data_IF_688737690668
#
_entry.id   IF_688737690668
#
_cell.length_a   1.000
_cell.length_b   1.000
_cell.length_c   1.000
_cell.angle_alpha   90.00
_cell.angle_beta   90.00
_cell.angle_gamma   90.00
#
_symmetry.space_group_name_H-M   'P 1'
#
loop_
_entity.id
_entity.type
_entity.pdbx_description
1 polymer ?
#
# COMPACT_ATOMS: atom_id res chain seq x y z
N UNK A 1 5.39 -15.45 10.86
CA UNK A 1 5.86 -16.71 11.48
C UNK A 1 7.28 -16.08 12.17
N UNK A 2 8.06 -15.65 11.81
CA UNK A 2 9.41 -15.51 12.44
C UNK A 2 9.30 -14.79 13.81
N UNK A 3 8.73 -14.07 14.02
CA UNK A 3 8.30 -12.90 15.37
C UNK A 3 7.83 -13.71 16.06
N UNK A 4 6.65 -14.67 16.18
CA UNK A 4 6.12 -15.35 16.82
C UNK A 4 7.24 -16.41 17.64
N UNK A 5 8.09 -17.17 16.60
CA UNK A 5 9.10 -17.41 17.09
C UNK A 5 10.30 -17.41 18.03
N UNK A 6 10.84 -16.36 17.60
CA UNK A 6 11.69 -15.25 18.42
C UNK A 6 11.16 -15.28 19.38
N UNK A 7 9.88 -14.31 19.64
CA UNK A 7 9.40 -14.08 20.79
C UNK A 7 8.79 -15.23 21.75
N UNK A 8 8.66 -16.30 21.83
CA UNK A 8 8.72 -17.12 22.26
C UNK A 8 10.17 -18.22 22.74
N UNK A 9 10.95 -17.56 22.09
CA UNK A 9 12.43 -17.81 22.28
C UNK A 9 13.03 -16.81 23.23
N UNK A 10 12.62 -15.89 23.66
CA UNK A 10 13.13 -14.83 24.51
C UNK A 10 12.30 -15.55 26.38
N UNK A 11 11.51 -16.08 26.02
CA UNK A 11 10.88 -16.54 27.78
C UNK A 11 11.82 -17.46 28.57
N UNK A 12 12.69 -16.91 29.17
CA UNK A 12 13.33 -17.61 29.73
C UNK A 12 13.88 -18.57 30.69
N UNK A 13 13.38 -19.60 30.65
CA UNK A 13 12.68 -20.79 31.62
C UNK A 13 13.24 -21.22 32.61
N UNK A 14 13.64 -20.59 33.66
CA UNK A 14 14.47 -20.80 35.03
C UNK A 14 13.52 -21.68 36.02
N UNK A 15 14.06 -22.85 35.10
CA UNK A 15 14.16 -23.88 35.89
C UNK A 15 14.62 -24.23 37.44
N UNK A 16 14.06 -23.65 38.80
CA UNK A 16 14.90 -23.62 40.06
C UNK A 16 13.85 -25.07 40.38
N UNK A 17 15.75 -25.79 40.76
CA UNK A 17 15.37 -26.97 41.53
C UNK A 17 15.55 -27.29 42.74
N UNK A 18 14.19 -26.99 43.60
CA UNK A 18 14.42 -28.04 44.94
C UNK A 18 13.60 -28.61 45.90
N UNK A 19 13.55 -29.09 46.93
CA UNK A 19 12.50 -29.72 47.29
C UNK A 19 11.02 -28.90 48.15
N UNK A 20 10.20 -29.32 48.33
CA UNK A 20 8.80 -28.42 48.79
C UNK A 20 9.09 -27.88 50.16
N UNK A 21 8.18 -27.02 50.45
CA UNK A 21 7.31 -26.78 51.66
C UNK A 21 6.02 -26.19 51.33
N UNK A 22 4.99 -26.82 52.21
CA UNK A 22 3.54 -26.63 51.47
C UNK A 22 2.61 -25.25 52.06
N UNK A 23 3.07 -24.09 52.23
CA UNK A 23 2.46 -22.85 51.94
C UNK A 23 2.35 -22.84 51.02
N UNK A 24 0.49 -23.07 50.19
CA UNK A 24 0.07 -22.82 49.17
C UNK A 24 -0.87 -21.49 49.16
N UNK A 25 -0.29 -20.52 48.53
CA UNK A 25 -0.25 -19.23 48.27
C UNK A 25 -0.87 -19.19 47.35
N UNK A 26 -2.49 -18.91 46.87
CA UNK A 26 -3.17 -18.97 45.49
C UNK A 26 -2.97 -18.00 45.22
N UNK A 27 -1.93 -18.07 43.90
CA UNK A 27 -1.57 -16.95 43.05
C UNK A 27 -2.47 -17.25 41.99
N UNK A 28 -3.29 -16.47 41.96
CA UNK A 28 -4.62 -16.12 40.52
C UNK A 28 -3.57 -15.69 39.53
N UNK A 29 -3.43 -16.47 38.94
CA UNK A 29 -2.88 -16.54 37.47
C UNK A 29 -3.95 -16.16 36.57
N UNK A 30 -3.36 -14.93 35.96
CA UNK A 30 -4.41 -14.01 35.34
C UNK A 30 -4.40 -15.00 33.45
N UNK A 31 -5.70 -14.89 33.21
CA UNK A 31 -6.23 -15.94 32.23
C UNK A 31 -6.63 -14.56 31.51
N UNK A 32 -6.73 -13.84 31.52
CA UNK A 32 -6.97 -12.73 30.15
C UNK A 32 -6.09 -11.93 29.53
N UNK A 33 -6.00 -12.24 28.44
CA UNK A 33 -5.12 -11.74 27.53
C UNK A 33 -5.26 -10.01 27.59
N UNK A 34 -4.00 -9.12 27.14
CA UNK A 34 -3.76 -8.04 27.10
C UNK A 34 -4.34 -7.44 25.51
N UNK A 35 -5.01 -6.56 25.73
CA UNK A 35 -5.81 -6.17 23.77
C UNK A 35 -4.75 -4.72 23.29
N UNK A 36 -4.89 -4.99 21.82
CA UNK A 36 -4.32 -4.17 21.12
C UNK A 36 -5.86 -3.40 20.33
N UNK A 37 -5.74 -2.21 20.71
CA UNK A 37 -6.86 -1.21 19.68
C UNK A 37 -6.41 -0.26 18.87
N UNK A 38 -6.94 0.04 18.00
CA UNK A 38 -6.27 1.09 17.06
C UNK A 38 -6.66 0.47 15.70
N UNK A 39 -6.55 1.00 14.78
CA UNK A 39 -6.90 1.12 13.24
C UNK A 39 -6.38 -0.55 12.70
N UNK A 40 -7.31 -1.53 11.35
CA UNK A 40 -6.69 -2.17 11.03
C UNK A 40 -5.47 -1.89 10.01
N UNK A 41 -5.60 -0.62 9.32
CA UNK A 41 -5.39 -0.06 8.49
C UNK A 41 -3.99 1.29 8.77
N UNK A 42 -3.10 1.49 8.46
CA UNK A 42 -2.41 2.33 8.52
C UNK A 42 -1.38 3.41 7.40
N UNK A 43 -1.98 4.35 7.17
CA UNK A 43 -0.94 5.05 5.73
C UNK A 43 0.27 5.79 6.62
N UNK A 44 1.36 5.76 6.23
CA UNK A 44 2.80 6.61 6.55
C UNK A 44 3.37 7.04 5.19
N UNK A 45 3.48 8.40 5.38
CA UNK A 45 4.60 8.64 4.16
C UNK A 45 6.10 8.28 4.17
N UNK A 46 6.52 8.04 2.76
CA UNK A 46 7.71 8.23 2.61
C UNK A 46 8.67 8.43 3.96
N UNK A 47 9.52 7.67 4.07
CA UNK A 47 10.72 7.67 5.44
C UNK A 47 9.86 8.22 6.71
N UNK A 48 9.09 7.74 6.65
CA UNK A 48 8.32 8.01 8.70
C UNK A 48 8.97 7.24 9.42
N UNK A 49 9.03 8.02 10.78
CA UNK A 49 9.71 7.22 12.11
C UNK A 49 8.68 6.35 12.53
N UNK A 50 9.14 5.05 13.08
CA UNK A 50 8.18 4.06 12.96
C UNK A 50 7.66 4.07 14.24
N UNK A 51 8.27 5.50 14.95
CA UNK A 51 7.44 5.87 16.31
C UNK A 51 5.81 6.28 16.07
N UNK A 52 5.98 6.84 15.04
CA UNK A 52 4.78 7.15 14.34
C UNK A 52 3.66 6.29 14.29
N UNK A 53 3.90 5.00 13.68
CA UNK A 53 3.03 3.71 13.73
C UNK A 53 2.51 3.60 15.01
N UNK A 54 3.30 3.45 15.23
CA UNK A 54 3.41 2.79 16.88
C UNK A 54 1.84 3.48 18.14
N UNK A 55 2.03 5.14 17.81
CA UNK A 55 0.88 5.95 18.01
C UNK A 55 -0.46 5.90 17.49
N UNK A 56 -0.72 5.02 17.00
CA UNK A 56 -2.07 4.36 15.99
C UNK A 56 -2.67 3.41 17.15
N UNK A 57 -1.79 2.66 18.07
CA UNK A 57 -2.42 1.64 18.95
C UNK A 57 -2.34 2.05 20.21
N UNK A 58 -3.40 1.30 21.26
CA UNK A 58 -3.23 1.52 22.38
C UNK A 58 -3.45 0.15 22.98
N UNK A 59 -2.99 -0.13 23.98
CA UNK A 59 -2.84 -1.27 24.86
C UNK A 59 -3.39 -1.05 25.81
N UNK A 60 -4.40 -2.54 26.30
CA UNK A 60 -5.04 -2.58 27.50
C UNK A 60 -5.02 -3.88 27.88
N UNK A 61 -4.77 -3.88 29.49
CA UNK A 61 -5.20 -4.83 30.28
C UNK A 61 -5.88 -4.80 31.72
N UNK A 62 -6.15 -5.44 32.62
CA UNK A 62 -7.27 -5.88 33.44
C UNK A 62 -5.70 -5.31 34.83
N UNK A 63 -4.47 -5.52 34.63
CA UNK A 63 -3.76 -5.63 35.40
C UNK A 63 -2.89 -4.30 35.42
N UNK A 64 -2.13 -3.62 36.28
CA UNK A 64 -1.52 -2.37 36.53
C UNK A 64 -0.28 -2.04 35.91
N UNK A 65 0.05 -3.18 35.00
CA UNK A 65 1.69 -3.44 34.57
C UNK A 65 1.62 -2.47 33.26
N UNK A 66 2.63 -1.84 32.59
CA UNK A 66 3.05 -1.44 31.48
C UNK A 66 3.63 -2.27 30.35
N UNK A 67 2.39 -2.42 29.50
CA UNK A 67 2.26 -3.32 28.54
C UNK A 67 3.66 -2.68 27.26
N UNK A 68 4.19 -3.08 26.33
CA UNK A 68 4.77 -3.00 25.60
C UNK A 68 4.33 -3.34 23.81
N UNK A 69 4.02 -2.92 22.89
CA UNK A 69 4.09 -2.86 21.56
C UNK A 69 4.99 -3.76 20.67
N UNK A 70 5.13 -4.83 20.37
CA UNK A 70 6.06 -5.71 19.24
C UNK A 70 5.56 -5.87 18.21
N UNK A 71 6.40 -5.37 17.20
CA UNK A 71 6.34 -6.03 15.99
C UNK A 71 7.45 -6.14 14.92
N UNK A 72 7.73 -6.83 13.80
CA UNK A 72 9.09 -6.43 13.03
C UNK A 72 8.97 -5.23 12.16
N UNK A 73 9.85 -4.60 12.28
CA UNK A 73 10.67 -3.65 11.56
C UNK A 73 10.32 -3.70 9.93
N UNK A 74 9.22 -3.20 9.51
CA UNK A 74 9.03 -2.42 8.16
C UNK A 74 9.93 -1.84 7.46
N UNK A 75 9.89 -1.70 6.06
CA UNK A 75 10.95 -0.44 5.43
C UNK A 75 9.78 0.45 5.25
N UNK A 76 10.32 1.38 5.59
CA UNK A 76 9.76 3.37 5.11
C UNK A 76 10.10 3.79 3.88
N UNK A 77 11.12 3.01 3.31
CA UNK A 77 12.04 3.90 2.39
C UNK A 77 11.46 3.48 0.93
N UNK A 78 10.80 2.45 0.63
CA UNK A 78 10.05 1.72 -0.36
C UNK A 78 8.27 2.06 -0.21
N UNK A 79 7.78 2.32 -1.01
CA UNK A 79 6.77 2.28 -1.57
C UNK A 79 5.76 1.01 -1.55
N UNK A 80 4.56 0.66 -0.70
CA UNK A 80 4.61 -0.35 -0.94
C UNK A 80 3.25 -0.56 0.61
N UNK A 81 2.81 -1.88 0.79
CA UNK A 81 1.88 -2.32 1.16
C UNK A 81 2.34 -3.10 2.09
N UNK A 82 2.49 -2.87 3.36
CA UNK A 82 3.14 -4.50 4.62
C UNK A 82 2.00 -4.98 5.59
N UNK A 83 1.96 -6.69 5.73
CA UNK A 83 1.11 -7.02 6.62
C UNK A 83 2.46 -6.57 8.20
N UNK A 84 1.79 -6.09 8.89
CA UNK A 84 2.17 -6.13 10.46
C UNK A 84 1.54 -6.86 11.32
N UNK A 85 2.47 -7.94 11.38
CA UNK A 85 1.96 -8.51 12.88
C UNK A 85 2.71 -7.68 14.42
N UNK A 86 1.23 -7.52 15.07
CA UNK A 86 1.20 -6.72 16.06
C UNK A 86 1.43 -7.74 17.21
N UNK A 87 2.09 -7.69 18.38
CA UNK A 87 1.96 -8.59 19.48
C UNK A 87 2.14 -7.90 20.39
N UNK A 88 1.61 -8.16 22.07
CA UNK A 88 1.79 -7.23 23.18
C UNK A 88 1.65 -8.99 24.52
N UNK A 89 2.21 -8.72 25.40
CA UNK A 89 2.35 -9.62 26.53
C UNK A 89 2.11 -8.94 27.54
N UNK A 90 1.63 -9.86 28.76
CA UNK A 90 1.22 -9.34 30.27
C UNK A 90 2.54 -9.50 30.91
N UNK A 91 2.40 -9.61 32.58
CA UNK A 91 2.99 -9.85 33.48
C UNK A 91 2.98 -11.80 33.71
N UNK A 92 1.98 -12.57 33.56
CA UNK A 92 1.76 -13.90 33.37
C UNK A 92 1.85 -14.76 32.20
N UNK A 93 2.20 -13.97 30.83
CA UNK A 93 1.87 -14.46 29.90
C UNK A 93 1.59 -14.61 28.54
N UNK A 94 0.17 -14.49 28.30
CA UNK A 94 -0.82 -14.18 28.45
C UNK A 94 -0.55 -13.15 26.85
N UNK A 95 -0.75 -13.69 25.80
CA UNK A 95 -0.40 -13.10 24.40
C UNK A 95 -1.43 -12.14 23.43
N UNK A 96 -1.80 -11.13 23.26
CA UNK A 96 -2.43 -10.35 21.83
C UNK A 96 -2.26 -10.55 21.15
N UNK A 97 -2.49 -10.72 19.44
CA UNK A 97 -1.80 -10.54 18.55
C UNK A 97 -2.29 -9.47 17.61
N UNK A 98 -2.49 -9.07 16.50
CA UNK A 98 -3.29 -8.24 15.82
C UNK A 98 -2.53 -7.68 13.93
N UNK A 99 -3.37 -8.48 13.11
CA UNK A 99 -2.69 -7.94 11.94
C UNK A 99 -3.06 -6.26 11.36
N UNK A 100 -1.98 -5.89 10.75
CA UNK A 100 -2.35 -4.49 10.71
C UNK A 100 -1.34 -4.18 9.11
N UNK A 101 -2.23 -3.69 8.22
CA UNK A 101 -1.38 -3.12 6.71
C UNK A 101 -1.22 -1.96 6.97
N UNK A 102 0.41 -1.99 6.63
CA UNK A 102 0.81 -0.77 6.94
C UNK A 102 1.02 0.26 5.25
N UNK A 103 0.27 0.74 4.51
CA UNK A 103 0.70 1.69 3.64
C UNK A 103 1.81 2.24 3.73
N UNK A 104 3.02 2.35 3.40
CA UNK A 104 4.20 3.17 2.61
C UNK A 104 3.92 4.10 0.98
N UNK A 105 3.18 5.50 1.46
CA UNK A 105 3.08 6.45 0.21
C UNK A 105 4.31 6.82 -0.36
N UNK A 106 4.18 6.99 -1.65
CA UNK A 106 5.46 7.91 -2.33
C UNK A 106 5.93 8.77 -1.65
N UNK A 107 7.61 8.88 -2.20
CA UNK A 107 7.96 10.32 -1.56
C UNK A 107 8.03 11.37 -2.68
N UNK A 108 6.96 11.99 -2.04
CA UNK A 108 6.48 13.47 -2.55
C UNK A 108 7.40 14.69 -2.86
N UNK A 109 8.09 15.16 -3.26
CA UNK A 109 9.19 16.26 -3.34
C UNK A 109 8.29 17.22 -3.69
N UNK A 110 8.15 18.22 -2.68
CA UNK A 110 7.57 19.82 -2.91
C UNK A 110 8.26 20.49 -4.36
N UNK A 111 7.24 20.87 -4.85
CA UNK A 111 7.99 22.06 -5.89
C UNK A 111 7.70 23.49 -5.36
N UNK A 112 9.37 24.38 -6.02
CA UNK A 112 8.62 25.88 -5.43
C UNK A 112 8.47 26.44 -6.74
N UNK A 113 7.45 27.39 -6.77
CA UNK A 113 7.47 28.39 -8.70
C UNK A 113 7.85 29.58 -7.57
N UNK A 114 8.73 29.77 -8.28
CA UNK A 114 9.31 31.36 -8.32
C UNK A 114 10.27 31.90 -9.50
N UNK A 115 10.35 33.07 -9.61
CA UNK A 115 11.43 33.73 -10.63
C UNK A 115 12.43 34.81 -10.00
N UNK A 116 13.47 35.14 -10.82
CA UNK A 116 14.42 36.50 -10.23
C UNK A 116 13.40 37.47 -10.38
N UNK A 117 13.55 38.64 -9.79
CA UNK A 117 13.43 39.54 -10.04
C UNK A 117 14.02 40.91 -9.88
N UNK A 118 14.00 42.32 -10.75
CA UNK A 118 14.40 43.34 -10.66
C UNK A 118 13.86 44.26 -10.32
N UNK A 119 13.99 45.25 -9.49
CA UNK A 119 13.19 46.37 -8.69
C UNK A 119 14.91 47.68 -8.76
N UNK A 120 13.90 48.71 -8.77
CA UNK A 120 14.90 50.17 -8.87
C UNK A 120 15.00 50.35 -6.95
N UNK A 121 16.09 51.18 -6.95
CA UNK A 121 16.61 51.00 -5.52
C UNK A 121 15.30 52.30 -5.07
N UNK A 122 14.62 52.01 -3.83
CA UNK A 122 14.00 52.45 -2.99
C UNK A 122 12.28 51.71 -3.27
N UNK A 123 12.28 50.85 -4.18
CA UNK A 123 11.32 50.40 -4.34
C UNK A 123 10.71 49.32 -3.00
N UNK A 124 9.41 49.12 -2.77
CA UNK A 124 8.80 48.79 -1.99
C UNK A 124 9.30 46.91 -2.40
N UNK A 125 9.36 45.43 -1.48
CA UNK A 125 9.69 44.70 -2.15
C UNK A 125 9.05 43.61 -0.86
N UNK A 126 8.72 42.54 -1.43
CA UNK A 126 7.68 41.73 -0.72
C UNK A 126 8.13 40.17 -1.03
N UNK A 127 8.75 39.39 -0.19
CA UNK A 127 9.74 38.35 -0.33
C UNK A 127 8.74 37.00 -0.68
N UNK A 128 7.45 36.96 -0.49
CA UNK A 128 6.52 36.19 -0.90
C UNK A 128 5.84 36.50 -2.35
N UNK A 129 5.93 37.89 -2.39
CA UNK A 129 5.10 38.00 -4.05
C UNK A 129 6.02 37.71 -4.94
N UNK A 130 4.78 36.90 -5.85
CA UNK A 130 4.60 35.67 -7.09
C UNK A 130 5.89 34.54 -6.93
N UNK A 131 5.55 34.24 -5.54
CA UNK A 131 6.20 32.80 -4.91
C UNK A 131 5.27 31.97 -4.47
N UNK A 132 5.22 30.47 -5.22
CA UNK A 132 4.26 29.65 -4.56
C UNK A 132 5.18 28.49 -4.16
N UNK A 133 4.73 27.45 -3.39
CA UNK A 133 4.76 25.94 -3.37
C UNK A 133 3.91 25.12 -3.72
N UNK A 134 4.02 24.22 -3.84
CA UNK A 134 3.03 22.88 -4.14
C UNK A 134 3.37 21.28 -3.82
N UNK A 135 2.40 20.39 -3.08
CA UNK A 135 2.81 19.39 -3.22
C UNK A 135 1.35 18.22 -2.83
N UNK A 136 1.45 17.57 -3.75
CA UNK A 136 0.50 16.43 -3.87
C UNK A 136 -0.84 16.75 -4.65
N UNK A 137 -0.86 17.98 -5.18
CA UNK A 137 -1.88 19.16 -5.60
C UNK A 137 -2.14 20.02 -4.76
N UNK A 138 -1.84 20.10 -3.75
CA UNK A 138 -1.88 21.55 -2.21
C UNK A 138 -1.25 22.55 -2.65
N UNK A 139 -1.56 23.39 -2.40
CA UNK A 139 -1.19 25.02 -1.99
C UNK A 139 -0.67 25.19 -0.70
N UNK A 140 0.88 24.83 -0.92
CA UNK A 140 2.00 24.42 0.89
C UNK A 140 2.70 26.14 0.93
N UNK A 141 2.55 27.27 -0.25
CA UNK A 141 3.36 28.61 0.05
C UNK A 141 3.45 28.75 1.63
N UNK A 142 2.14 28.77 2.41
CA UNK A 142 2.37 29.31 3.80
C UNK A 142 3.25 28.47 4.35
N UNK A 143 3.90 27.55 4.38
CA UNK A 143 4.95 26.53 4.87
C UNK A 143 6.26 26.79 4.17
N UNK A 144 6.46 27.93 3.47
CA UNK A 144 7.90 28.89 2.77
C UNK A 144 8.48 29.30 4.38
N UNK A 145 9.69 29.00 4.25
CA UNK A 145 10.68 29.76 4.99
C UNK A 145 12.14 30.51 3.75
N UNK A 146 12.33 31.67 4.91
CA UNK A 146 13.25 32.26 3.71
C UNK A 146 14.56 32.43 4.54
N UNK A 147 15.80 32.05 3.81
CA UNK A 147 17.02 33.22 4.34
C UNK A 147 17.56 33.37 3.30
N UNK A 148 18.35 34.78 4.23
CA UNK A 148 18.65 35.97 3.28
C UNK A 148 17.62 37.14 3.62
N UNK A 149 18.46 38.20 2.80
CA UNK A 149 17.49 40.03 3.30
C UNK A 149 18.07 41.00 1.82
N UNK A 150 17.36 41.59 1.81
CA UNK A 150 17.13 42.70 0.28
C UNK A 150 17.39 44.07 1.04
N UNK A 151 18.15 44.70 0.85
CA UNK A 151 18.46 45.82 1.02
C UNK A 151 18.21 46.97 -0.54
N UNK A 152 16.83 47.30 -0.44
CA UNK A 152 16.41 47.75 -1.45
C UNK A 152 16.89 49.18 -1.75
N UNK A 153 17.57 49.37 -1.17
CA UNK A 153 18.51 51.05 -0.91
C UNK A 153 19.70 51.22 -1.93
N UNK A 154 20.61 49.70 -2.18
CA UNK A 154 21.53 49.66 -2.57
C UNK A 154 21.49 48.83 -3.46
N UNK A 155 21.86 48.99 -4.69
CA UNK A 155 22.44 48.84 -6.00
C UNK A 155 23.24 47.67 -6.03
N UNK A 156 22.41 46.83 -6.55
CA UNK A 156 23.38 45.05 -5.99
C UNK A 156 22.70 43.80 -6.76
N UNK A 157 23.32 42.91 -6.82
CA UNK A 157 22.18 41.61 -6.63
C UNK A 157 22.26 40.91 -5.38
N UNK A 158 21.32 40.58 -4.49
CA UNK A 158 20.91 39.74 -3.45
C UNK A 158 20.36 38.36 -3.74
N UNK A 159 20.42 37.41 -3.01
CA UNK A 159 20.02 36.34 -3.01
C UNK A 159 19.20 35.71 -1.65
N UNK A 160 18.04 35.35 -2.19
CA UNK A 160 17.43 34.67 -1.05
C UNK A 160 17.24 32.94 -1.10
N UNK A 161 17.24 32.65 -0.15
CA UNK A 161 16.94 31.52 -0.71
C UNK A 161 15.65 30.48 0.41
N UNK A 162 14.84 30.11 -0.46
CA UNK A 162 13.40 29.64 0.21
C UNK A 162 13.51 28.42 0.49
N UNK A 163 12.74 27.65 1.46
CA UNK A 163 12.85 26.22 1.93
C UNK A 163 11.59 26.09 1.86
N UNK A 164 11.27 24.70 2.02
CA UNK A 164 9.87 24.16 1.88
C UNK A 164 9.98 22.26 2.30
N UNK A 165 9.09 22.19 3.15
CA UNK A 165 9.04 20.64 3.84
C UNK A 165 7.34 20.22 3.85
N UNK A 166 7.45 19.15 2.97
CA UNK A 166 6.17 18.80 3.23
C UNK A 166 5.98 17.06 3.49
N UNK A 167 5.76 16.93 4.27
CA UNK A 167 5.75 15.85 5.42
C UNK A 167 6.89 15.18 5.53
N UNK A 168 7.64 14.28 4.96
CA UNK A 168 9.60 13.89 5.07
C UNK A 168 10.29 14.76 4.01
N UNK A 169 10.08 15.37 3.21
CA UNK A 169 10.56 15.64 1.85
C UNK A 169 10.82 17.34 1.83
N UNK A 170 12.18 17.41 1.66
CA UNK A 170 12.49 18.98 1.54
C UNK A 170 12.74 19.87 0.20
N UNK A 171 12.30 20.55 -0.12
CA UNK A 171 12.94 21.89 -1.61
C UNK A 171 13.70 22.75 -1.14
N UNK A 172 14.58 23.05 -1.88
CA UNK A 172 15.09 24.73 -1.65
C UNK A 172 15.53 25.15 -3.00
N UNK A 173 15.38 26.54 -3.60
CA UNK A 173 15.36 27.56 -4.84
C UNK A 173 15.68 29.06 -4.29
N UNK A 174 16.83 29.03 -4.63
CA UNK A 174 17.48 30.57 -4.94
C UNK A 174 16.52 31.34 -6.05
N UNK A 175 16.38 32.30 -4.93
CA UNK A 175 15.97 33.45 -6.27
C UNK A 175 17.05 34.65 -5.68
N UNK A 176 17.23 34.95 -7.06
CA UNK A 176 18.03 36.48 -7.23
C UNK A 176 17.35 38.05 -7.22
N UNK A 177 17.30 38.77 -6.77
CA UNK A 177 16.61 40.18 -6.82
C UNK A 177 17.47 41.01 -7.13
N UNK A 178 17.78 41.49 -8.39
CA UNK A 178 18.82 42.82 -8.62
C UNK A 178 18.19 44.22 -8.77
N UNK A 179 18.69 44.74 -7.53
CA UNK A 179 18.26 46.34 -7.51
C UNK A 179 19.33 46.89 -8.38
N UNK A 180 18.84 47.91 -8.77
CA UNK A 180 18.99 48.65 -9.98
C UNK A 180 19.19 49.97 -9.29
N UNK A 181 20.45 50.79 -9.81
CA UNK A 181 20.10 51.98 -9.62
C UNK A 181 18.47 52.87 -9.50
N UNK A 182 18.33 54.17 -8.54
CA UNK A 182 17.29 54.86 -8.79
C UNK A 182 17.13 55.92 -10.05
N UNK A 183 16.39 55.52 -11.16
CA UNK A 183 16.86 56.31 -12.46
C UNK A 183 16.60 58.00 -12.14
N UNK A 184 17.70 58.88 -12.56
CA UNK A 184 17.58 60.46 -12.18
C UNK A 184 16.02 60.89 -12.86
N UNK A 185 15.62 61.61 -12.14
CA UNK A 185 14.10 61.79 -12.31
C UNK A 185 14.57 63.00 -13.52
N UNK A 186 14.04 62.45 -14.65
CA UNK A 186 14.14 63.81 -15.88
C UNK A 186 12.29 63.38 -16.83
N UNK A 187 11.73 64.23 -17.64
CA UNK A 187 10.83 63.81 -17.68
C UNK A 187 10.23 63.44 -19.02
N UNK A 188 9.26 62.67 -19.01
CA UNK A 188 8.87 61.83 -20.51
C UNK A 188 7.90 62.99 -21.39
N UNK A 189 8.03 62.76 -22.73
CA UNK A 189 6.88 61.67 -23.00
C UNK A 189 6.89 61.04 -24.19
N UNK A 190 6.17 59.88 -23.93
CA UNK A 190 5.20 59.03 -25.16
C UNK A 190 5.51 59.17 -26.43
N UNK A 191 5.25 58.23 -27.57
CA UNK A 191 4.18 58.09 -28.61
C UNK A 191 4.92 56.64 -30.03
N UNK A 192 4.14 55.39 -30.80
CA UNK A 192 3.21 54.96 -30.10
C UNK A 192 3.49 53.46 -31.17
N UNK A 193 2.13 52.64 -31.09
CA UNK A 193 2.28 51.37 -32.31
C UNK A 193 2.97 51.37 -33.42
N UNK A 194 2.57 50.22 -34.10
CA UNK A 194 1.58 49.50 -34.39
C UNK A 194 1.45 47.77 -35.04
N UNK A 195 0.18 47.12 -34.93
CA UNK A 195 0.36 45.77 -35.49
C UNK A 195 1.04 45.62 -37.10
N UNK A 196 1.41 43.81 -37.44
CA UNK A 196 0.39 43.02 -38.03
C UNK A 196 0.95 41.48 -38.47
N UNK A 197 -0.44 40.91 -38.49
CA UNK A 197 -1.00 39.69 -39.15
C UNK A 197 -0.05 38.92 -40.25
N UNK A 198 0.12 37.85 -40.72
CA UNK A 198 -0.77 36.68 -41.43
C UNK A 198 -0.33 35.53 -41.49
N UNK A 199 -1.06 34.65 -42.07
CA UNK A 199 -1.02 33.24 -41.89
C UNK A 199 -1.15 32.87 -43.70
N UNK A 200 -0.07 31.27 -44.24
CA UNK A 200 -0.64 30.14 -44.83
C UNK A 200 0.15 29.31 -44.74
N UNK A 201 -0.52 27.83 -44.22
CA UNK A 201 -1.89 27.15 -44.71
C UNK A 201 -1.16 25.77 -45.82
N UNK A 202 -1.48 24.90 -45.64
CA UNK A 202 -2.02 23.57 -46.75
C UNK A 202 -1.37 22.19 -46.87
N UNK A 203 -1.53 21.22 -45.99
CA UNK A 203 -2.42 20.00 -46.07
C UNK A 203 -1.32 19.08 -47.43
N UNK A 204 -1.15 17.37 -46.54
CA UNK A 204 -1.14 16.33 -47.09
C UNK A 204 -0.80 15.14 -46.18
N UNK A 205 -1.65 14.31 -46.18
CA UNK A 205 -1.98 12.94 -46.80
C UNK A 205 -0.99 12.31 -47.39
N UNK A 206 -0.70 10.75 -47.38
CA UNK A 206 -1.85 9.91 -47.31
C UNK A 206 -0.94 8.82 -46.54
N UNK A 207 -1.58 7.37 -46.01
CA UNK A 207 -1.41 5.70 -45.49
C UNK A 207 -1.16 5.02 -46.48
N UNK A 208 -0.80 3.76 -46.45
CA UNK A 208 -1.55 2.73 -46.57
C UNK A 208 -0.97 1.24 -45.58
N UNK A 209 -1.90 1.11 -44.76
CA UNK A 209 -1.91 -0.76 -44.88
C UNK A 209 -0.98 -1.99 -44.63
N UNK A 210 -1.02 -2.73 -43.68
CA UNK A 210 -0.79 -4.28 -42.99
C UNK A 210 0.05 -5.06 -43.63
N UNK A 211 0.06 -6.50 -43.74
CA UNK A 211 -0.17 -7.42 -43.45
C UNK A 211 0.19 -8.85 -43.09
N UNK A 212 0.02 -10.26 -42.69
CA UNK A 212 -0.28 -10.89 -42.58
C UNK A 212 0.37 -12.52 -41.41
N UNK A 213 -0.51 -13.27 -40.54
CA UNK A 213 -0.43 -14.29 -40.22
C UNK A 213 1.37 -14.98 -39.39
N UNK A 214 1.17 -15.62 -38.31
CA UNK A 214 0.94 -17.03 -38.21
C UNK A 214 1.71 -18.06 -38.64
N UNK A 215 1.81 -19.38 -38.05
CA UNK A 215 1.88 -20.44 -36.61
C UNK A 215 3.57 -21.33 -36.35
N UNK A 216 3.32 -22.02 -35.58
CA UNK A 216 2.77 -22.92 -35.12
C UNK A 216 4.03 -23.78 -34.06
N UNK A 217 3.39 -24.63 -32.59
CA UNK A 217 3.25 -25.57 -32.28
C UNK A 217 3.87 -26.59 -31.41
N UNK A 218 4.07 -26.94 -30.34
CA UNK A 218 4.15 -28.12 -29.50
C UNK A 218 5.47 -29.50 -29.77
N UNK A 219 5.96 -29.86 -28.32
CA UNK A 219 5.53 -31.15 -27.88
C UNK A 219 6.45 -31.43 -26.74
N UNK A 220 6.08 -32.45 -26.12
CA UNK A 220 5.91 -33.03 -24.48
C UNK A 220 6.91 -34.09 -24.28
N UNK A 221 7.46 -34.62 -22.94
CA UNK A 221 7.70 -35.89 -22.75
C UNK A 221 7.68 -35.92 -21.49
N UNK A 222 7.55 -37.10 -20.87
CA UNK A 222 7.28 -37.51 -19.42
C UNK A 222 7.40 -38.87 -19.66
N UNK A 223 7.25 -39.68 -18.39
CA UNK A 223 6.78 -39.84 -17.02
C UNK A 223 8.22 -40.46 -15.77
N UNK A 224 7.70 -40.16 -14.46
CA UNK A 224 8.06 -41.55 -13.61
C UNK A 224 6.82 -41.46 -12.13
N UNK A 225 6.41 -42.43 -12.29
CA UNK A 225 5.18 -42.80 -11.31
C UNK A 225 5.94 -42.75 -9.79
N UNK A 226 5.53 -42.04 -8.91
CA UNK A 226 5.45 -42.10 -7.18
C UNK A 226 4.12 -42.70 -7.20
N UNK A 227 3.67 -42.89 -5.86
CA UNK A 227 2.54 -43.83 -5.20
C UNK A 227 0.96 -42.39 -5.56
N UNK A 228 0.33 -42.51 -6.01
CA UNK A 228 -0.74 -41.70 -5.37
C UNK A 228 -1.57 -41.50 -4.65
N UNK A 229 -1.90 -40.83 -3.27
CA UNK A 229 -3.06 -40.51 -2.72
C UNK A 229 -3.93 -39.63 -3.56
N UNK A 230 -4.84 -39.47 -3.22
CA UNK A 230 -5.97 -38.80 -3.89
C UNK A 230 -5.36 -37.61 -3.74
N UNK A 231 -5.27 -36.53 -4.89
CA UNK A 231 -4.90 -34.89 -4.73
C UNK A 231 -5.95 -34.25 -3.90
N UNK A 232 -5.59 -33.48 -2.83
CA UNK A 232 -6.48 -32.21 -2.17
C UNK A 232 -6.14 -30.98 -2.58
N UNK A 233 -7.62 -30.55 -3.09
CA UNK A 233 -7.47 -28.99 -3.52
C UNK A 233 -6.81 -28.15 -2.93
N UNK A 234 -5.79 -27.58 -3.28
CA UNK A 234 -5.28 -26.45 -2.26
C UNK A 234 -4.45 -25.18 -3.39
N UNK A 235 -4.17 -24.52 -2.34
CA UNK A 235 -3.19 -22.98 -2.73
C UNK A 235 -2.32 -23.14 -1.75
N UNK A 236 -1.26 -22.19 -2.96
CA UNK A 236 0.21 -22.00 -1.87
C UNK A 236 0.25 -20.66 -2.08
N UNK A 237 0.02 -19.14 -0.84
CA UNK A 237 0.25 -18.21 -1.06
C UNK A 237 1.28 -17.75 0.12
N UNK A 238 2.37 -17.15 -0.18
CA UNK A 238 3.53 -16.50 0.51
C UNK A 238 3.83 -17.68 1.43
N UNK A 239 3.76 -18.94 1.09
CA UNK A 239 4.90 -20.36 1.45
C UNK A 239 3.78 -20.83 2.86
N UNK A 240 2.48 -20.22 2.81
CA UNK A 240 1.45 -21.05 3.69
C UNK A 240 0.39 -21.80 2.68
N UNK A 241 0.31 -23.42 3.02
CA UNK A 241 -0.63 -24.31 1.73
C UNK A 241 -1.85 -23.92 2.69
N UNK A 242 -3.38 -24.13 1.59
CA UNK A 242 -4.34 -23.52 2.13
C UNK A 242 -5.16 -24.68 1.07
N UNK A 243 -6.16 -25.52 2.16
CA UNK A 243 -6.86 -26.51 1.49
C UNK A 243 -8.29 -25.52 0.84
N UNK A 244 -9.13 -25.83 -0.18
CA UNK A 244 -9.97 -25.40 -0.40
C UNK A 244 -11.39 -25.96 -0.89
N UNK A 245 -12.56 -26.24 -0.59
CA UNK A 245 -13.57 -26.62 -1.85
C UNK A 245 -14.30 -26.14 -2.69
N UNK A 246 -14.38 -26.90 -3.56
CA UNK A 246 -15.30 -26.22 -4.67
C UNK A 246 -16.88 -26.57 -4.54
N UNK A 247 -17.54 -24.87 -4.38
CA UNK A 247 -18.44 -25.22 -4.04
C UNK A 247 -19.30 -24.61 -4.85
N UNK A 248 -19.31 -23.96 -6.04
CA UNK A 248 -20.15 -23.58 -7.12
C UNK A 248 -20.04 -22.02 -7.04
N UNK A 249 -21.34 -21.22 -7.53
CA UNK A 249 -20.92 -20.29 -7.88
C UNK A 249 -21.93 -19.39 -7.07
N UNK A 250 -22.17 -20.06 -5.61
CA UNK A 250 -22.94 -19.35 -4.43
C UNK A 250 -23.11 -19.86 -2.93
N UNK A 251 -22.46 -21.24 -2.97
CA UNK A 251 -22.31 -22.13 -1.78
C UNK A 251 -21.67 -21.53 -1.00
N UNK A 252 -20.05 -21.29 -1.49
CA UNK A 252 -19.14 -20.86 -0.78
C UNK A 252 -19.12 -20.06 0.70
N UNK A 253 -20.10 -19.47 0.90
CA UNK A 253 -20.21 -18.62 2.02
C UNK A 253 -20.90 -19.40 3.18
N UNK A 254 -21.65 -20.72 3.07
CA UNK A 254 -22.06 -21.47 4.40
C UNK A 254 -20.56 -22.36 4.33
N UNK A 255 -19.84 -22.30 3.76
CA UNK A 255 -18.61 -23.40 3.64
C UNK A 255 -17.56 -22.53 4.65
N UNK A 256 -17.04 -21.31 4.64
CA UNK A 256 -16.40 -20.53 5.29
C UNK A 256 -16.93 -20.47 6.61
N UNK A 257 -18.17 -20.06 6.70
CA UNK A 257 -18.84 -20.03 7.77
C UNK A 257 -18.96 -21.06 8.91
N UNK A 258 -18.63 -22.35 8.66
CA UNK A 258 -18.65 -23.27 9.09
C UNK A 258 -17.14 -24.01 9.90
N UNK A 259 -16.38 -23.34 9.17
CA UNK A 259 -14.70 -23.55 9.40
C UNK A 259 -14.60 -21.76 9.43
N UNK A 260 -14.32 -20.97 10.36
CA UNK A 260 -13.94 -19.60 10.10
C UNK A 260 -12.72 -19.59 10.17
N UNK A 261 -12.28 -20.58 11.04
CA UNK A 261 -10.27 -20.42 11.02
C UNK A 261 -9.50 -21.09 9.91
N UNK A 262 -10.11 -22.17 8.86
CA UNK A 262 -9.91 -22.66 8.16
C UNK A 262 -10.37 -22.73 6.30
N UNK A 263 -11.52 -22.61 6.64
CA UNK A 263 -12.29 -22.22 5.56
C UNK A 263 -12.40 -21.46 4.55
N UNK A 264 -11.83 -22.02 3.11
CA UNK A 264 -11.77 -21.46 1.60
C UNK A 264 -12.86 -22.68 0.91
N UNK A 265 -13.52 -21.14 -0.07
CA UNK A 265 -14.34 -22.16 -1.03
C UNK A 265 -14.03 -21.34 -2.16
N UNK A 266 -15.24 -21.93 -2.99
CA UNK A 266 -15.67 -20.93 -4.53
C UNK A 266 -16.87 -20.11 -3.95
N UNK A 267 -16.80 -19.34 -4.34
CA UNK A 267 -17.95 -18.41 -4.88
C UNK A 267 -18.14 -17.17 -5.84
N UNK A 268 -18.55 -17.72 -6.99
CA UNK A 268 -18.36 -17.05 -8.32
C UNK A 268 -17.24 -17.80 -9.56
N UNK A 269 -17.36 -17.08 -10.74
CA UNK A 269 -16.47 -17.45 -11.44
C UNK A 269 -16.82 -18.68 -12.07
N UNK A 270 -15.67 -19.73 -12.56
CA UNK A 270 -15.69 -21.28 -12.21
C UNK A 270 -16.17 -21.67 -10.93
N UNK A 271 -17.22 -22.78 -11.41
CA UNK A 271 -17.89 -23.44 -10.45
C UNK A 271 -17.17 -24.50 -9.63
N UNK A 272 -16.06 -24.90 -10.59
CA UNK A 272 -14.91 -25.65 -10.26
C UNK A 272 -13.83 -24.88 -10.69
N UNK A 273 -12.41 -24.98 -9.56
CA UNK A 273 -11.66 -24.63 -9.76
C UNK A 273 -10.95 -25.69 -11.24
N UNK A 274 -10.56 -24.95 -12.17
CA UNK A 274 -9.21 -25.72 -13.62
C UNK A 274 -8.25 -24.76 -13.34
N UNK A 275 -7.28 -25.09 -13.25
CA UNK A 275 -5.94 -24.41 -13.91
C UNK A 275 -5.63 -24.14 -15.35
N UNK A 276 -6.34 -24.38 -16.42
CA UNK A 276 -6.59 -24.63 -18.04
C UNK A 276 -7.61 -24.34 -18.95
N UNK A 277 -8.96 -23.73 -17.95
CA UNK A 277 -9.99 -23.67 -18.63
C UNK A 277 -10.44 -22.34 -19.60
N UNK A 278 -9.58 -21.61 -19.24
CA UNK A 278 -9.07 -20.46 -19.61
C UNK A 278 -10.64 -19.54 -18.75
N UNK A 279 -11.06 -19.49 -17.74
CA UNK A 279 -11.86 -18.99 -17.07
C UNK A 279 -11.45 -18.05 -15.78
N UNK A 280 -12.06 -17.13 -15.12
CA UNK A 280 -11.80 -16.65 -13.84
C UNK A 280 -12.67 -17.52 -13.14
N UNK A 281 -11.58 -17.97 -12.21
CA UNK A 281 -12.27 -19.00 -10.41
C UNK A 281 -12.41 -17.67 -9.46
N UNK A 282 -13.31 -17.37 -8.53
CA UNK A 282 -13.43 -16.75 -7.49
C UNK A 282 -13.64 -17.71 -6.32
N UNK A 283 -12.34 -17.34 -5.40
CA UNK A 283 -12.24 -17.67 -4.07
C UNK A 283 -13.19 -16.82 -2.98
N UNK A 284 -13.24 -17.21 -1.87
CA UNK A 284 -13.51 -16.74 -0.44
C UNK A 284 -13.44 -17.15 0.52
N UNK A 285 -12.68 -16.52 1.49
CA UNK A 285 -12.19 -17.15 3.19
C UNK A 285 -12.21 -16.20 3.93
N UNK A 286 -12.43 -16.35 5.32
CA UNK A 286 -12.70 -15.60 6.47
C UNK A 286 -10.86 -14.72 6.93
N UNK A 287 -11.35 -13.37 6.90
CA UNK A 287 -10.28 -12.79 7.77
C UNK A 287 -11.07 -12.17 8.80
N UNK A 288 -10.09 -12.52 10.56
CA UNK A 288 -9.10 -13.33 10.75
C UNK A 288 -9.58 -15.03 10.07
N UNK A 289 -8.55 -15.49 9.94
CA UNK A 289 -9.06 -16.84 9.30
C UNK A 289 -8.10 -17.38 8.34
N UNK A 290 -8.07 -18.36 7.23
CA UNK A 290 -7.40 -18.81 6.28
C UNK A 290 -7.05 -17.68 5.24
N UNK A 291 -7.57 -16.43 5.20
CA UNK A 291 -7.26 -15.93 3.71
C UNK A 291 -6.48 -14.63 4.63
N UNK A 292 -6.42 -14.48 6.03
CA UNK A 292 -5.43 -13.29 6.09
C UNK A 292 -4.35 -13.52 5.92
N UNK A 293 -3.32 -14.74 5.00
CA UNK A 293 -3.04 -14.65 3.94
C UNK A 293 -2.48 -13.57 3.02
N UNK A 294 -3.90 -13.39 2.15
CA UNK A 294 -3.89 -12.60 1.36
C UNK A 294 -3.23 -10.94 1.48
N UNK A 295 -3.26 -10.40 3.04
CA UNK A 295 -2.88 -9.38 2.97
C UNK A 295 -0.85 -9.10 2.89
N UNK A 296 -0.64 -10.88 2.86
CA UNK A 296 0.79 -10.65 2.59
C UNK A 296 1.03 -10.82 1.19
N UNK A 297 0.18 -10.62 0.29
CA UNK A 297 0.38 -10.89 -1.42
C UNK A 297 0.68 -9.38 -1.84
N UNK A 298 1.98 -9.34 -2.57
CA UNK A 298 1.98 -7.86 -3.40
C UNK A 298 2.33 -8.43 -4.80
N UNK A 299 2.17 -7.19 -5.54
CA UNK A 299 1.78 -7.20 -7.02
C UNK A 299 3.18 -7.69 -7.64
N UNK A 300 2.93 -8.35 -8.15
CA UNK A 300 3.89 -9.48 -9.01
C UNK A 300 4.41 -10.53 -8.11
N UNK A 301 3.43 -10.91 -7.09
CA UNK A 301 3.66 -12.03 -6.42
C UNK A 301 3.11 -13.29 -6.95
N UNK A 302 3.64 -14.71 -6.76
CA UNK A 302 2.59 -16.22 -7.53
C UNK A 302 2.09 -16.82 -6.29
N UNK A 303 1.46 -16.88 -6.92
CA UNK A 303 0.01 -18.11 -6.19
C UNK A 303 0.33 -19.10 -7.12
N UNK A 304 0.25 -20.22 -6.64
CA UNK A 304 0.01 -21.42 -7.16
C UNK A 304 -1.51 -22.25 -6.52
N UNK A 305 -2.05 -22.68 -7.97
CA UNK A 305 -3.09 -23.50 -7.04
C UNK A 305 -3.32 -24.85 -7.28
N UNK A 306 -3.66 -26.21 -6.74
CA UNK A 306 -3.92 -26.98 -7.28
C UNK A 306 -5.38 -27.91 -7.36
N UNK A 307 -5.72 -28.52 -8.36
CA UNK A 307 -7.02 -28.83 -8.82
C UNK A 307 -7.39 -30.45 -8.08
N UNK A 308 -8.41 -30.73 -9.03
CA UNK A 308 -9.07 -31.76 -8.51
C UNK A 308 -8.41 -32.83 -9.10
N UNK A 309 -7.79 -32.72 -9.84
CA UNK A 309 -6.65 -33.99 -10.69
C UNK A 309 -5.21 -33.99 -10.46
N UNK A 310 -4.77 -32.87 -9.62
CA UNK A 310 -3.71 -32.68 -8.91
C UNK A 310 -2.88 -31.85 -10.08
N UNK A 311 -2.71 -31.41 -10.88
CA UNK A 311 -2.02 -30.36 -11.51
C UNK A 311 -2.25 -29.06 -11.18
N UNK A 312 -1.51 -28.04 -11.12
CA UNK A 312 -0.89 -26.70 -10.29
C UNK A 312 -0.93 -26.20 -11.26
N UNK A 313 -1.62 -24.90 -11.58
CA UNK A 313 -1.44 -23.74 -12.20
C UNK A 313 -0.80 -22.57 -11.34
N UNK A 314 0.21 -21.93 -11.53
CA UNK A 314 0.92 -20.55 -11.05
C UNK A 314 0.09 -19.18 -11.64
N UNK A 315 -0.21 -18.05 -10.77
CA UNK A 315 -0.59 -16.86 -11.54
C UNK A 315 0.50 -15.90 -10.81
N UNK A 316 0.09 -14.85 -11.10
CA UNK A 316 0.41 -13.93 -11.08
C UNK A 316 0.35 -12.83 -10.63
N UNK A 317 0.32 -12.08 -9.60
CA UNK A 317 -0.87 -10.88 -9.29
C UNK A 317 -0.64 -10.13 -9.70
N UNK A 318 -1.30 -9.33 -10.34
CA UNK A 318 -1.43 -8.29 -11.36
C UNK A 318 -2.27 -7.27 -10.44
N UNK A 319 -3.54 -7.04 -9.78
CA UNK A 319 -4.24 -6.23 -9.13
C UNK A 319 -4.42 -6.27 -7.97
N UNK A 320 -4.84 -5.46 -7.29
CA UNK A 320 -4.68 -5.97 -5.71
C UNK A 320 -5.73 -4.58 -5.67
N UNK A 321 -6.93 -4.64 -5.39
CA UNK A 321 -7.96 -3.33 -4.73
C UNK A 321 -8.99 -3.50 -3.49
N UNK A 322 -9.68 -2.94 -3.21
CA UNK A 322 -10.41 -2.39 -1.75
C UNK A 322 -11.81 -2.16 -2.56
N UNK A 323 -12.72 -3.19 -2.23
CA UNK A 323 -14.33 -2.77 -2.46
C UNK A 323 -14.94 -2.83 -1.44
N UNK A 324 -16.48 -2.24 -1.48
CA UNK A 324 -17.31 -2.75 -0.60
C UNK A 324 -18.68 -3.78 -0.68
N UNK A 325 -19.08 -4.07 -0.56
CA UNK A 325 -20.03 -5.05 -0.01
C UNK A 325 -20.75 -5.22 -1.88
N UNK A 326 -21.02 -3.67 -2.81
CA UNK A 326 -21.39 -4.02 -3.87
C UNK A 326 -20.22 -3.86 -4.56
N UNK A 327 -18.83 -4.38 -4.59
CA UNK A 327 -17.90 -4.65 -5.86
C UNK A 327 -17.14 -2.96 -5.74
N UNK A 328 -17.76 -2.30 -5.47
CA UNK A 328 -17.05 -0.52 -5.68
C UNK A 328 -15.84 -0.36 -4.79
N UNK A 329 -15.00 -0.14 -5.94
CA UNK A 329 -13.71 0.20 -5.24
C UNK A 329 -13.81 1.35 -4.54
N UNK A 330 -13.09 1.42 -3.49
CA UNK A 330 -13.02 3.08 -2.74
C UNK A 330 -13.14 4.26 -2.88
N UNK A 331 -11.59 4.07 -3.76
CA UNK A 331 -10.86 5.74 -3.99
C UNK A 331 -11.43 6.09 -5.33
N UNK A 332 -11.39 4.80 -6.25
CA UNK A 332 -11.65 5.54 -7.86
C UNK A 332 -13.33 5.50 -8.30
N UNK A 333 -14.05 4.62 -7.44
CA UNK A 333 -15.80 4.33 -7.69
C UNK A 333 -15.53 3.47 -9.12
N UNK A 334 -14.65 3.11 -9.19
CA UNK A 334 -14.89 1.74 -10.25
C UNK A 334 -15.82 0.74 -9.89
N UNK A 335 -16.70 0.14 -10.49
CA UNK A 335 -17.49 -1.19 -10.66
C UNK A 335 -16.38 -2.31 -10.72
N UNK A 336 -16.03 -2.89 -10.19
CA UNK A 336 -15.39 -4.80 -10.26
C UNK A 336 -16.38 -5.74 -10.04
N UNK A 337 -17.20 -6.04 -9.79
CA UNK A 337 -18.28 -7.05 -9.73
C UNK A 337 -18.44 -7.86 -10.64
N UNK A 338 -18.00 -7.55 -12.17
CA UNK A 338 -18.03 -8.58 -13.35
C UNK A 338 -16.67 -9.24 -13.38
N UNK A 339 -15.75 -8.63 -12.76
CA UNK A 339 -14.31 -9.14 -12.52
C UNK A 339 -13.79 -9.90 -11.69
N UNK A 340 -14.57 -9.94 -10.37
CA UNK A 340 -14.93 -10.33 -9.60
C UNK A 340 -15.57 -12.01 -9.51
N UNK A 341 -16.42 -12.04 -10.03
CA UNK A 341 -17.51 -12.72 -9.92
C UNK A 341 -18.09 -13.44 -11.32
N UNK A 342 -17.54 -12.95 -12.40
CA UNK A 342 -17.88 -13.11 -14.00
C UNK A 342 -16.46 -14.26 -14.44
N UNK A 343 -16.67 -15.48 -15.32
CA UNK A 343 -16.39 -16.24 -15.81
C UNK A 343 -15.14 -15.62 -16.83
N UNK A 344 -15.24 -14.31 -17.20
CA UNK A 344 -14.08 -13.63 -18.20
C UNK A 344 -13.13 -12.87 -18.01
N UNK A 345 -12.49 -12.95 -18.91
CA UNK A 345 -10.51 -12.47 -18.63
C UNK A 345 -10.26 -13.37 -18.83
N UNK A 346 -9.82 -14.89 -19.34
CA UNK A 346 -8.96 -15.36 -19.40
C UNK A 346 -8.69 -16.95 -18.07
N UNK A 347 -7.61 -17.34 -17.90
CA UNK A 347 -7.02 -17.88 -17.17
C UNK A 347 -6.80 -17.07 -16.25
N UNK A 348 -7.72 -17.55 -14.74
CA UNK A 348 -7.35 -16.15 -13.96
C UNK A 348 -8.17 -16.53 -12.70
N UNK A 349 -7.63 -16.56 -11.13
CA UNK A 349 -7.64 -16.26 -9.90
C UNK A 349 -8.48 -14.96 -9.10
N UNK A 350 -9.44 -14.93 -8.66
CA UNK A 350 -9.99 -13.84 -7.54
C UNK A 350 -10.00 -14.16 -6.54
N UNK A 351 -9.24 -13.72 -5.45
CA UNK A 351 -9.25 -14.29 -4.04
C UNK A 351 -10.15 -12.76 -3.56
N UNK A 352 -11.15 -13.02 -2.28
CA UNK A 352 -11.52 -12.26 -1.88
C UNK A 352 -11.65 -12.38 0.10
N UNK A 353 -11.53 -11.55 0.61
CA UNK A 353 -11.21 -11.59 1.84
C UNK A 353 -12.03 -10.42 2.62
N UNK A 354 -12.27 -10.32 4.13
CA UNK A 354 -12.85 -9.13 4.88
C UNK A 354 -12.01 -8.04 5.14
N UNK A 355 -11.97 -6.75 5.12
CA UNK A 355 -11.08 -5.89 6.32
C UNK A 355 -11.99 -5.36 7.24
N UNK A 356 -13.37 -5.48 7.10
CA UNK A 356 -14.47 -4.86 7.83
C UNK A 356 -15.45 -5.73 7.46
N UNK A 357 -17.21 -5.37 8.20
CA UNK A 357 -18.14 -5.96 8.20
C UNK A 357 -18.89 -5.73 6.55
N UNK A 358 -18.11 -4.52 5.56
CA UNK A 358 -18.50 -4.18 4.95
C UNK A 358 -17.40 -3.10 4.04
N UNK A 359 -16.11 -4.17 3.71
CA UNK A 359 -15.26 -4.08 2.87
C UNK A 359 -14.06 -4.97 2.95
N UNK A 360 -14.32 -5.57 1.66
CA UNK A 360 -12.69 -6.61 1.39
C UNK A 360 -11.45 -6.11 0.51
N UNK A 361 -10.77 -6.79 0.84
CA UNK A 361 -9.48 -7.57 0.30
C UNK A 361 -9.65 -8.21 -1.30
N UNK A 362 -9.57 -7.61 -2.54
CA UNK A 362 -9.03 -8.26 -3.58
C UNK A 362 -7.64 -8.33 -4.34
N UNK A 363 -7.92 -9.73 -4.41
CA UNK A 363 -6.37 -10.08 -5.42
C UNK A 363 -7.10 -10.88 -6.42
N UNK A 364 -6.23 -9.86 -7.05
CA UNK A 364 -6.35 -10.34 -8.65
C UNK A 364 -5.09 -11.23 -9.53
N UNK A 365 -5.23 -12.25 -10.12
CA UNK A 365 -4.19 -12.72 -10.59
C UNK A 365 -3.94 -13.80 -11.70
N UNK A 366 -3.63 -14.06 -12.87
CA UNK A 366 -3.52 -14.13 -13.89
C UNK A 366 -2.28 -14.89 -14.15
N UNK A 367 -2.91 -16.28 -14.70
CA UNK A 367 -1.90 -17.28 -15.17
C UNK A 367 -0.38 -16.60 -16.10
N UNK A 368 0.79 -17.15 -15.98
CA UNK A 368 1.81 -16.05 -16.40
C UNK A 368 2.38 -16.58 -18.04
#
# INVERSE_FOLDING_TARGET
>A
MKLLLTFLAGLSLWAFSDTADASSEFFFSDFEAPTITGPSYVSLPANADQTDFQQHFQLWDNQTHRLTLHYEPFSTTVPAIFPTVLATADAAGNIATKIVMVEVQPAITPEIHLADQTITAGDPFEPLAEVSATADGEDITAALTIEGDVDTSTPGDYTLLYHVTFQTQQASKERIITVLPAEPAESTPIETSNSSETQPTATSETEPAADTEAVTAAVAEEPTEEVAATPVTQMQIAGQTIVYQNSGQASGQAVIDADSSNGVATWGGAATYSGSDGANTHFIGHNPGAFSVLFSVSLGSTISVTDVEGLTTTYQVDNIVQVDDTGMEVKTKKDYWEEITGTGGGERITLQTCISDTLNLIIFASAA
#
